data_IF_538386733823
#
_entry.id   IF_538386733823
#
_cell.length_a   1.000
_cell.length_b   1.000
_cell.length_c   1.000
_cell.angle_alpha   90.00
_cell.angle_beta   90.00
_cell.angle_gamma   90.00
#
_symmetry.space_group_name_H-M   'P 1'
#
loop_
_entity.id
_entity.type
_entity.pdbx_description
1 polymer ?
#
# COMPACT_ATOMS: atom_id res chain seq x y z
N UNK A 1 5.92 -21.53 -13.85
CA UNK A 1 5.68 -20.32 -13.67
C UNK A 1 5.72 -19.52 -12.55
N UNK A 2 5.78 -18.19 -11.71
CA UNK A 2 5.30 -17.87 -10.97
C UNK A 2 4.10 -17.60 -10.59
N UNK A 3 3.01 -18.09 -9.33
CA UNK A 3 1.79 -17.77 -9.73
C UNK A 3 0.98 -16.51 -9.73
N UNK A 4 -0.52 -16.24 -10.24
CA UNK A 4 -0.23 -15.28 -9.84
C UNK A 4 -0.84 -14.65 -8.78
N UNK A 5 -1.24 -15.25 -7.44
CA UNK A 5 -1.23 -14.73 -6.55
C UNK A 5 -0.33 -14.64 -6.25
N UNK A 6 0.98 -15.24 -5.68
CA UNK A 6 2.39 -14.81 -4.98
C UNK A 6 3.01 -13.95 -6.05
N UNK A 7 2.68 -13.37 -7.13
CA UNK A 7 2.96 -12.41 -7.90
C UNK A 7 1.90 -11.15 -7.39
N UNK A 8 0.84 -11.26 -7.26
CA UNK A 8 0.12 -9.96 -6.89
C UNK A 8 -0.06 -9.46 -4.65
N UNK A 9 0.00 -10.35 -4.70
CA UNK A 9 -0.47 -10.32 -3.37
C UNK A 9 0.95 -10.35 -2.60
N UNK A 10 1.36 -11.10 -2.08
CA UNK A 10 3.21 -11.56 -1.54
C UNK A 10 4.11 -9.69 -1.65
N UNK A 11 4.00 -9.54 -2.27
CA UNK A 11 4.85 -8.13 -2.11
C UNK A 11 3.99 -7.11 -1.58
N UNK A 12 2.92 -6.62 -1.87
CA UNK A 12 1.86 -5.69 -1.59
C UNK A 12 1.86 -6.09 0.06
N UNK A 13 1.58 -7.06 0.20
CA UNK A 13 1.32 -7.51 2.26
C UNK A 13 2.92 -7.18 2.70
N UNK A 14 4.50 -7.44 1.84
CA UNK A 14 5.16 -7.29 2.81
C UNK A 14 5.92 -5.91 2.40
N UNK A 15 5.07 -5.13 1.19
CA UNK A 15 5.02 -3.62 1.77
C UNK A 15 4.18 -2.99 2.82
N UNK A 16 3.34 -3.51 2.72
CA UNK A 16 2.23 -2.90 4.00
C UNK A 16 2.42 -3.21 5.05
N UNK A 17 3.24 -4.55 5.59
CA UNK A 17 3.91 -4.45 7.12
C UNK A 17 4.96 -3.36 6.97
N UNK A 18 6.19 -3.15 5.88
CA UNK A 18 7.03 -2.32 6.09
C UNK A 18 6.48 -1.28 6.56
N UNK A 19 5.43 -0.59 5.61
CA UNK A 19 5.33 1.18 5.73
C UNK A 19 4.27 1.44 7.22
N UNK A 20 3.75 0.26 7.74
CA UNK A 20 3.18 0.07 9.34
C UNK A 20 4.24 0.43 10.29
N UNK A 21 5.78 -0.78 9.65
CA UNK A 21 6.70 -0.07 10.88
C UNK A 21 6.90 1.12 10.99
N UNK A 22 7.90 1.73 9.25
CA UNK A 22 7.61 2.94 9.32
C UNK A 22 6.90 4.26 9.80
N UNK A 23 5.53 3.96 9.90
CA UNK A 23 4.42 4.55 10.56
C UNK A 23 4.30 4.40 12.01
N UNK A 24 4.89 3.30 12.58
CA UNK A 24 4.78 3.23 13.96
C UNK A 24 6.40 4.48 14.69
N UNK A 25 7.46 4.11 13.95
CA UNK A 25 8.86 4.85 14.13
C UNK A 25 8.46 6.50 13.81
N UNK A 26 7.91 6.86 13.23
CA UNK A 26 6.88 8.62 12.54
C UNK A 26 6.81 8.55 14.42
N UNK A 27 5.17 7.83 14.99
CA UNK A 27 4.74 8.28 15.75
C UNK A 27 5.51 8.10 17.10
N UNK A 28 6.80 7.10 17.16
CA UNK A 28 7.38 7.25 18.64
C UNK A 28 8.33 8.12 18.15
N UNK A 29 9.06 8.59 17.91
CA UNK A 29 9.93 9.60 17.15
C UNK A 29 9.02 11.04 17.70
N UNK A 30 8.03 10.69 16.77
CA UNK A 30 6.87 12.04 17.10
C UNK A 30 6.85 12.63 18.64
N UNK A 31 6.60 11.67 19.62
CA UNK A 31 6.44 11.25 21.04
C UNK A 31 8.03 11.60 21.55
N UNK A 32 8.88 11.09 21.30
CA UNK A 32 10.38 11.45 21.77
C UNK A 32 10.74 12.86 21.96
N UNK A 33 10.29 13.32 20.53
CA UNK A 33 10.87 14.97 20.43
C UNK A 33 9.96 15.21 20.57
N UNK A 34 8.54 15.95 20.96
CA UNK A 34 7.74 16.61 21.31
C UNK A 34 7.23 16.98 20.01
N UNK A 35 7.17 16.31 19.27
CA UNK A 35 6.22 16.70 17.50
C UNK A 35 5.03 16.68 17.68
N UNK A 36 4.04 17.62 17.37
CA UNK A 36 3.10 17.25 17.49
C UNK A 36 2.62 16.22 15.82
N UNK A 37 1.74 15.08 16.20
CA UNK A 37 1.72 14.24 15.27
C UNK A 37 0.77 14.73 13.74
N UNK A 38 0.47 16.04 13.97
CA UNK A 38 -0.29 16.18 12.98
C UNK A 38 0.00 17.06 11.83
N UNK A 39 1.46 17.58 12.37
CA UNK A 39 3.06 17.92 11.70
C UNK A 39 2.92 16.87 10.52
N UNK A 40 3.25 15.47 10.56
CA UNK A 40 3.53 14.68 9.73
C UNK A 40 2.00 14.20 9.22
N UNK A 41 1.17 13.86 9.50
CA UNK A 41 -0.46 13.79 9.23
C UNK A 41 -1.08 14.64 7.73
N UNK A 42 -0.50 16.02 8.32
CA UNK A 42 -1.40 16.85 7.59
C UNK A 42 0.01 17.39 6.02
N UNK A 43 1.51 16.10 6.38
CA UNK A 43 2.58 16.48 5.43
C UNK A 43 1.63 16.34 3.84
N UNK A 44 2.40 17.15 2.90
CA UNK A 44 2.41 17.16 1.72
C UNK A 44 3.88 17.42 1.00
N UNK A 45 3.97 16.78 -0.10
CA UNK A 45 5.60 16.71 -0.96
C UNK A 45 5.17 18.28 -1.84
N UNK A 46 4.50 18.19 -2.20
CA UNK A 46 3.61 19.80 -3.05
C UNK A 46 2.39 20.57 -2.90
N UNK A 47 2.04 21.74 -3.36
CA UNK A 47 0.76 22.20 -2.77
C UNK A 47 -0.22 21.93 -3.24
N UNK A 48 -0.40 20.92 -4.38
CA UNK A 48 -1.14 20.27 -5.09
C UNK A 48 -1.26 19.16 -5.00
N UNK A 49 -0.41 18.39 -4.41
CA UNK A 49 -0.70 17.00 -3.75
C UNK A 49 -1.46 16.62 -2.62
N UNK A 50 -1.34 15.53 -2.13
CA UNK A 50 -2.85 15.40 -0.92
C UNK A 50 -1.47 14.77 -0.12
N UNK A 51 -2.11 15.03 1.49
CA UNK A 51 -1.29 14.71 2.37
C UNK A 51 -1.10 13.49 2.81
N UNK A 52 -0.40 13.34 3.69
CA UNK A 52 0.10 12.10 4.31
C UNK A 52 -0.85 10.77 4.63
N UNK A 53 -2.26 11.74 5.50
CA UNK A 53 -3.36 10.42 5.31
C UNK A 53 -3.94 9.89 4.58
N UNK A 54 -4.19 11.00 3.53
CA UNK A 54 -4.44 10.54 2.03
C UNK A 54 -3.50 9.70 1.45
N UNK A 55 -2.18 9.48 1.43
CA UNK A 55 -1.36 8.95 0.96
C UNK A 55 -1.74 7.22 1.58
N UNK A 56 -1.97 7.12 2.71
CA UNK A 56 -2.33 6.10 3.31
C UNK A 56 -3.56 5.63 3.16
N UNK A 57 -4.98 6.72 2.68
CA UNK A 57 -5.86 5.88 2.21
C UNK A 57 -6.08 5.40 1.32
N UNK A 58 -5.01 5.70 0.30
CA UNK A 58 -5.17 5.30 -1.66
C UNK A 58 -3.98 4.47 -1.25
N UNK A 59 -3.04 4.58 -0.35
CA UNK A 59 -2.30 3.20 -0.44
C UNK A 59 -3.40 1.72 -0.12
N UNK A 60 -4.02 1.58 0.73
CA UNK A 60 -4.83 0.99 1.79
C UNK A 60 -5.98 0.45 0.65
N UNK A 61 -6.57 1.17 -0.04
CA UNK A 61 -8.36 0.96 -1.04
C UNK A 61 -7.33 -0.05 -2.35
N UNK A 62 -6.25 0.79 -2.76
CA UNK A 62 -5.27 -0.07 -3.66
C UNK A 62 -4.97 -1.10 -3.74
N UNK A 63 -4.66 -1.88 -2.59
CA UNK A 63 -3.97 -2.65 -2.27
C UNK A 63 -5.27 -3.58 -2.15
N UNK A 64 -5.92 -3.44 -1.33
CA UNK A 64 -7.51 -4.09 -0.99
C UNK A 64 -8.08 -4.53 -2.49
N UNK A 65 -8.59 -3.48 -3.63
CA UNK A 65 -9.07 -3.92 -4.81
C UNK A 65 -8.12 -4.55 -5.42
N UNK A 66 -6.96 -4.83 -5.15
CA UNK A 66 -6.13 -6.18 -6.02
C UNK A 66 -6.80 -7.45 -5.96
N UNK A 67 -7.56 -8.03 -5.18
CA UNK A 67 -7.85 -9.40 -4.81
C UNK A 67 -9.06 -9.01 -5.74
N UNK A 68 -10.11 -8.03 -5.67
CA UNK A 68 -11.34 -8.15 -6.38
C UNK A 68 -11.16 -7.34 -7.59
N UNK A 69 -10.27 -7.21 -7.89
CA UNK A 69 -10.06 -6.52 -9.51
C UNK A 69 -9.79 -7.92 -10.15
N UNK A 70 -8.78 -8.88 -9.49
CA UNK A 70 -8.34 -10.07 -10.57
C UNK A 70 -10.11 -11.15 -10.22
N UNK A 71 -10.40 -11.48 -9.31
CA UNK A 71 -11.44 -12.59 -8.47
C UNK A 71 -12.96 -11.45 -8.32
N UNK A 72 -13.79 -10.94 -8.18
CA UNK A 72 -15.08 -10.37 -8.35
C UNK A 72 -15.62 -10.90 -7.34
N UNK A 73 -15.16 -11.88 -6.80
CA UNK A 73 -16.31 -12.83 -5.73
C UNK A 73 -15.55 -12.82 -4.28
N UNK A 74 -14.29 -12.20 -4.42
CA UNK A 74 -13.26 -11.86 -3.29
C UNK A 74 -14.21 -10.84 -2.85
N UNK A 75 -14.48 -10.69 -1.44
CA UNK A 75 -15.20 -9.66 -0.19
C UNK A 75 -14.56 -8.15 -0.04
N UNK A 76 -14.90 -7.19 -0.61
CA UNK A 76 -14.54 -6.01 -0.69
C UNK A 76 -14.08 -5.51 1.32
N UNK A 77 -13.04 -5.12 0.99
CA UNK A 77 -12.58 -4.48 2.49
C UNK A 77 -13.12 -3.21 2.78
N UNK A 78 -14.22 -2.83 3.88
CA UNK A 78 -14.33 -1.52 3.77
C UNK A 78 -13.11 -0.42 5.16
N UNK A 79 -13.23 0.37 3.76
CA UNK A 79 -12.13 1.32 4.01
C UNK A 79 -12.30 2.98 4.42
N UNK A 80 -13.71 3.22 4.76
CA UNK A 80 -13.61 4.62 4.80
C UNK A 80 -12.69 5.57 5.50
N UNK A 81 -12.66 6.62 4.95
CA UNK A 81 -11.49 7.81 4.77
C UNK A 81 -11.58 8.66 6.14
N UNK A 82 -11.98 7.82 7.75
CA UNK A 82 -11.97 8.61 8.69
C UNK A 82 -10.84 8.49 9.94
N UNK A 83 -9.94 8.08 9.59
CA UNK A 83 -8.97 7.95 10.75
C UNK A 83 -8.06 9.28 10.46
N UNK A 84 -7.90 9.61 11.71
CA UNK A 84 -6.90 11.27 11.68
C UNK A 84 -5.89 11.04 12.57
N UNK A 85 -5.28 9.94 13.04
CA UNK A 85 -4.07 9.53 14.07
C UNK A 85 -3.60 8.51 13.52
N UNK A 86 -2.02 8.63 13.89
CA UNK A 86 -1.47 7.45 14.00
C UNK A 86 -1.87 6.13 14.25
N UNK A 87 -2.24 5.53 15.74
CA UNK A 87 -2.95 4.88 15.86
C UNK A 87 -4.05 4.27 15.22
N UNK A 88 -5.06 5.16 14.39
CA UNK A 88 -5.75 4.66 13.65
C UNK A 88 -5.11 4.23 12.37
N UNK A 89 -4.18 5.23 11.70
CA UNK A 89 -3.69 4.93 10.09
C UNK A 89 -2.95 3.64 10.26
N UNK A 90 -2.34 3.44 11.55
CA UNK A 90 -1.87 1.82 11.47
C UNK A 90 -2.86 0.62 11.81
N UNK A 91 -3.60 0.82 12.74
CA UNK A 91 -4.94 -0.21 12.78
C UNK A 91 -5.23 -0.25 10.91
N UNK A 92 -5.78 0.58 10.11
CA UNK A 92 -5.79 0.36 9.07
C UNK A 92 -4.96 -0.39 8.11
N UNK A 93 -3.83 -0.07 8.24
CA UNK A 93 -2.84 -0.78 7.76
C UNK A 93 -2.64 -1.65 8.05
N UNK A 94 -3.00 -2.15 9.11
CA UNK A 94 -2.97 -3.66 9.97
C UNK A 94 -3.97 -4.67 8.90
N UNK A 95 -5.40 -3.85 9.21
CA UNK A 95 -6.46 -4.71 8.69
C UNK A 95 -6.71 -4.56 7.33
N UNK A 96 -5.58 -4.19 6.58
CA UNK A 96 -5.31 -4.27 5.26
C UNK A 96 -4.57 -5.64 5.02
N UNK A 97 -3.37 -5.12 5.59
CA UNK A 97 -2.58 -6.97 5.92
C UNK A 97 -3.35 -7.91 5.91
N UNK A 98 -3.89 -7.98 6.61
CA UNK A 98 -4.80 -9.44 7.52
C UNK A 98 -5.78 -9.54 6.08
N UNK A 99 -6.31 -8.59 5.78
CA UNK A 99 -7.56 -9.09 4.39
C UNK A 99 -6.60 -9.59 3.63
N UNK A 100 -5.43 -8.83 3.15
CA UNK A 100 -4.84 -9.51 1.74
C UNK A 100 -4.02 -10.73 2.50
N UNK A 101 -3.84 -11.38 3.40
CA UNK A 101 -3.48 -12.57 3.80
C UNK A 101 -4.77 -13.48 3.53
N UNK A 102 -5.84 -13.22 3.84
CA UNK A 102 -6.58 -14.31 3.81
C UNK A 102 -6.85 -14.89 2.40
N UNK A 103 -6.89 -13.75 1.22
CA UNK A 103 -7.02 -14.45 0.00
C UNK A 103 -5.75 -15.41 -0.45
N UNK A 104 -6.43 -16.75 -0.84
CA UNK A 104 -5.74 -17.64 -1.54
C UNK A 104 -4.99 -17.80 -2.51
N UNK A 105 -4.26 -18.70 -3.46
CA UNK A 105 -3.78 -18.91 -4.22
C UNK A 105 -4.82 -19.60 -5.18
N UNK A 106 -6.08 -20.21 -4.49
CA UNK A 106 -7.16 -20.50 -5.36
C UNK A 106 -8.06 -19.13 -5.95
N UNK A 107 -8.12 -18.02 -5.24
CA UNK A 107 -8.66 -17.51 -5.10
C UNK A 107 -8.53 -16.19 -6.77
N UNK A 108 -7.24 -16.76 -7.15
CA UNK A 108 -6.40 -15.76 -8.19
C UNK A 108 -5.84 -16.48 -9.06
N UNK A 109 -5.18 -17.74 -8.81
CA UNK A 109 -4.88 -18.29 -9.95
C UNK A 109 -5.47 -19.15 -11.03
N UNK A 110 -5.23 -19.20 -12.10
CA UNK A 110 -5.41 -19.69 -13.69
C UNK A 110 -6.46 -18.61 -14.02
N UNK A 111 -6.55 -17.35 -13.15
CA UNK A 111 -7.27 -16.20 -14.07
C UNK A 111 -6.11 -15.08 -15.04
N UNK A 112 -4.49 -15.42 -14.88
CA UNK A 112 -3.38 -14.65 -15.33
C UNK A 112 -4.47 -14.30 -17.35
N UNK A 113 -4.66 -14.99 -17.68
CA UNK A 113 -4.89 -14.44 -18.77
C UNK A 113 -6.89 -14.42 -19.17
N UNK A 114 -7.47 -14.22 -18.10
CA UNK A 114 -8.88 -13.53 -18.09
C UNK A 114 -8.81 -11.95 -18.77
N UNK A 115 -9.51 -11.41 -19.13
CA UNK A 115 -9.95 -10.14 -19.69
C UNK A 115 -10.37 -9.31 -18.79
N UNK A 116 -9.81 -8.69 -18.12
CA UNK A 116 -10.14 -7.39 -17.25
C UNK A 116 -10.23 -5.83 -18.70
N UNK A 117 -11.46 -5.56 -17.89
CA UNK A 117 -12.24 -4.39 -18.69
C UNK A 117 -12.54 -3.19 -17.59
N UNK A 118 -11.84 -2.06 -18.32
CA UNK A 118 -11.58 -0.87 -17.43
C UNK A 118 -12.52 0.28 -18.14
N UNK A 119 -13.35 0.99 -17.17
CA UNK A 119 -13.94 1.97 -17.90
C UNK A 119 -13.56 3.32 -17.16
N UNK A 120 -13.08 4.14 -18.07
CA UNK A 120 -11.77 5.15 -16.93
C UNK A 120 -12.29 6.72 -17.93
N UNK A 121 -12.62 7.75 -17.04
CA UNK A 121 -13.17 9.10 -17.15
C UNK A 121 -14.85 9.20 -17.01
N UNK A 122 -15.45 10.33 -16.65
CA UNK A 122 -17.01 11.01 -16.45
C UNK A 122 -17.64 9.93 -16.98
N UNK A 123 -18.48 8.82 -15.78
CA UNK A 123 -18.85 8.26 -15.56
C UNK A 123 -19.24 6.63 -16.26
N UNK A 124 -17.36 6.35 -16.42
CA UNK A 124 -17.01 5.35 -17.25
C UNK A 124 -17.06 5.26 -18.92
N UNK A 125 -17.49 6.76 -19.66
CA UNK A 125 -17.66 7.05 -20.84
C UNK A 125 -16.49 7.42 -21.82
N UNK A 126 -15.44 7.52 -20.96
CA UNK A 126 -14.07 8.45 -22.17
C UNK A 126 -13.42 7.07 -22.62
N UNK A 127 -12.84 6.60 -21.88
CA UNK A 127 -12.22 5.42 -22.80
C UNK A 127 -12.45 3.92 -21.90
N UNK A 128 -12.07 2.88 -22.44
CA UNK A 128 -12.24 1.64 -22.46
C UNK A 128 -11.05 1.02 -22.21
N UNK A 129 -10.09 0.71 -21.50
CA UNK A 129 -8.78 -0.27 -21.23
C UNK A 129 -8.92 -1.78 -20.99
N UNK A 130 -8.23 -2.73 -22.09
CA UNK A 130 -8.55 -3.86 -22.36
C UNK A 130 -7.16 -4.59 -21.69
N UNK A 131 -7.01 -5.70 -20.92
CA UNK A 131 -5.91 -6.24 -20.73
C UNK A 131 -5.94 -7.44 -19.96
N UNK A 132 -4.83 -7.96 -20.08
CA UNK A 132 -5.01 -9.26 -19.10
C UNK A 132 -5.04 -8.73 -17.71
N UNK A 133 -5.20 -10.11 -16.54
CA UNK A 133 -5.07 -9.90 -15.26
C UNK A 133 -3.95 -9.45 -14.74
N UNK A 134 -3.03 -10.40 -15.71
CA UNK A 134 -1.72 -9.98 -15.35
C UNK A 134 -1.00 -9.05 -15.70
N UNK A 135 -1.57 -8.41 -16.51
CA UNK A 135 -1.13 -7.14 -16.90
C UNK A 135 -1.98 -5.96 -15.95
N UNK A 136 -3.03 -6.01 -15.78
CA UNK A 136 -3.77 -5.32 -14.02
C UNK A 136 -2.82 -5.24 -13.34
N UNK A 137 -2.40 -6.38 -12.92
CA UNK A 137 -1.77 -6.28 -11.56
C UNK A 137 -0.38 -5.69 -11.96
N UNK A 138 0.27 -5.46 -13.12
CA UNK A 138 2.02 -5.35 -13.37
C UNK A 138 1.52 -4.06 -13.59
N UNK A 139 0.90 -3.49 -14.27
CA UNK A 139 0.73 -2.26 -15.13
C UNK A 139 -0.25 -1.17 -14.68
N UNK A 140 -0.99 -1.91 -13.48
CA UNK A 140 -2.17 -0.82 -12.83
C UNK A 140 -2.19 -0.81 -11.28
N UNK A 141 -2.01 -2.19 -10.58
CA UNK A 141 -2.56 -2.30 -9.84
C UNK A 141 -1.54 -1.59 -8.76
N UNK A 142 0.10 -2.53 -9.02
CA UNK A 142 1.28 -2.21 -8.07
C UNK A 142 1.99 -0.70 -8.29
N UNK A 143 1.71 -0.11 -9.54
CA UNK A 143 2.78 0.84 -9.79
C UNK A 143 1.06 1.83 -8.88
N UNK A 144 -0.06 1.43 -8.88
CA UNK A 144 -0.72 2.99 -7.80
C UNK A 144 -0.47 2.99 -6.48
N UNK A 145 -0.05 1.53 -6.00
CA UNK A 145 0.30 0.72 -4.65
C UNK A 145 1.65 1.54 -4.30
N UNK A 146 2.83 1.71 -5.41
CA UNK A 146 4.19 1.82 -5.07
C UNK A 146 4.36 3.27 -4.99
N UNK A 147 3.28 4.07 -5.77
CA UNK A 147 3.37 5.54 -5.99
C UNK A 147 3.02 6.21 -4.21
N UNK A 148 1.60 5.85 -4.13
CA UNK A 148 1.03 6.42 -2.46
C UNK A 148 2.15 5.68 -1.56
N UNK A 149 2.80 4.67 -1.41
CA UNK A 149 3.71 3.94 -0.34
C UNK A 149 4.64 4.77 -0.40
N UNK A 150 5.62 5.00 -1.23
CA UNK A 150 6.68 5.92 -1.62
C UNK A 150 6.40 7.16 -1.11
N UNK A 151 5.37 8.12 -1.79
CA UNK A 151 4.74 9.12 -1.73
C UNK A 151 4.43 9.52 0.16
N UNK A 152 4.06 8.48 1.21
CA UNK A 152 3.87 8.35 2.27
C UNK A 152 5.23 8.59 2.92
N UNK A 153 5.98 7.54 2.37
CA UNK A 153 7.68 7.22 3.10
C UNK A 153 8.34 8.88 2.65
N UNK A 154 8.24 9.36 1.41
CA UNK A 154 8.75 10.51 1.21
C UNK A 154 8.48 11.85 2.16
N UNK A 155 6.97 11.92 2.23
CA UNK A 155 6.66 12.96 3.41
C UNK A 155 7.01 13.22 4.78
N UNK A 156 7.17 11.38 5.25
CA UNK A 156 7.92 11.47 6.88
C UNK A 156 9.38 11.84 6.56
N UNK A 157 10.35 11.35 5.81
CA UNK A 157 11.10 11.49 5.46
C UNK A 157 11.63 12.82 5.13
N UNK A 158 10.75 13.90 4.30
CA UNK A 158 11.11 15.22 4.30
C UNK A 158 10.74 15.89 5.53
N UNK A 159 9.91 15.73 6.43
CA UNK A 159 9.58 16.27 7.59
C UNK A 159 10.15 15.73 9.08
N UNK A 160 11.66 15.11 8.59
CA UNK A 160 12.65 14.56 9.20
C UNK A 160 12.63 13.25 10.16
N UNK A 161 11.56 12.47 9.70
CA UNK A 161 11.84 11.06 10.01
C UNK A 161 12.75 10.57 9.81
N UNK A 162 13.78 9.52 11.02
CA UNK A 162 14.45 8.75 10.63
C UNK A 162 14.41 7.94 10.17
N UNK A 163 14.15 7.62 8.69
CA UNK A 163 14.47 6.63 8.19
C UNK A 163 14.86 6.38 6.69
N UNK A 164 15.15 5.17 6.19
CA UNK A 164 16.39 4.62 5.13
C UNK A 164 15.55 3.77 3.93
N UNK A 165 16.51 4.16 2.74
CA UNK A 165 15.88 2.69 2.12
C UNK A 165 15.88 1.21 2.81
N UNK A 166 16.18 0.92 3.85
CA UNK A 166 16.39 -0.22 4.29
C UNK A 166 15.31 -0.45 5.12
N UNK A 167 14.66 0.55 5.95
CA UNK A 167 12.69 0.90 6.32
C UNK A 167 12.55 0.74 5.15
N UNK A 168 12.24 0.78 3.99
CA UNK A 168 11.40 0.85 2.98
C UNK A 168 11.48 -0.63 2.73
N UNK A 169 12.09 -1.22 2.34
CA UNK A 169 12.86 -3.26 2.04
C UNK A 169 12.64 -3.90 3.10
N UNK A 170 12.80 -3.41 4.33
CA UNK A 170 12.60 -4.14 5.46
C UNK A 170 12.83 -3.87 7.22
N UNK A 171 11.47 -2.65 7.25
CA UNK A 171 11.40 -1.89 8.67
C UNK A 171 10.76 -3.34 9.40
N UNK A 172 9.57 -4.15 8.85
CA UNK A 172 9.13 -5.06 9.57
C UNK A 172 9.62 -6.42 9.88
N UNK A 173 10.96 -6.80 9.00
CA UNK A 173 12.19 -7.44 9.35
C UNK A 173 12.00 -8.86 8.76
N UNK A 174 11.62 -8.69 7.51
CA UNK A 174 10.96 -10.05 6.26
C UNK A 174 12.09 -10.61 5.74
N UNK A 175 13.41 -9.65 5.82
CA UNK A 175 14.82 -10.10 5.33
C UNK A 175 15.89 -10.28 6.10
N UNK A 176 15.85 -11.67 6.22
CA UNK A 176 17.36 -12.11 7.22
C UNK A 176 18.24 -10.85 6.81
N UNK A 177 19.34 -10.54 7.95
CA UNK A 177 20.43 -9.92 7.73
C UNK A 177 20.93 -10.41 8.55
N UNK A 178 22.32 -10.80 8.32
CA UNK A 178 23.41 -11.42 9.24
C UNK A 178 24.60 -10.36 8.94
N UNK A 179 24.80 -9.90 9.84
CA UNK A 179 26.12 -9.25 10.19
C UNK A 179 27.34 -10.18 9.46
N UNK A 180 28.36 -9.36 8.96
CA UNK A 180 29.49 -9.62 8.78
C UNK A 180 30.21 -9.24 9.60
N UNK A 181 31.36 -10.47 10.04
CA UNK A 181 32.09 -10.55 11.33
C UNK A 181 33.53 -10.17 10.33
N UNK A 182 34.21 -8.72 10.58
CA UNK A 182 35.30 -8.02 10.38
C UNK A 182 36.39 -9.35 10.86
#
# INVERSE_FOLDING_TARGET
>A
MSSLHALAVVPIVRLLKNITAIVQKAEDQAKTNGIDPQDYIKGQLHPDMKDFAFQIYYLTENAATLGSGVNPSIPTLDLQRVETTFPELIARLRRTVAYLEAIRPEDLDGREDDEKVLRVGPQGKRVEMRMSMRDYVQLLAHPNVYFHVVTAYDILRMKGVDIGKFDFLNAAGGITMTPIED
#
